data_IF_386399149447
#
_entry.id   IF_386399149447
#
_cell.length_a   1.000
_cell.length_b   1.000
_cell.length_c   1.000
_cell.angle_alpha   90.00
_cell.angle_beta   90.00
_cell.angle_gamma   90.00
#
_symmetry.space_group_name_H-M   'P 1'
#
loop_
_entity.id
_entity.type
_entity.pdbx_description
1 polymer ?
#
# COMPACT_ATOMS: atom_id res chain seq x y z
N UNK A 1 8.70 7.52 66.50
CA UNK A 1 8.94 6.24 66.17
C UNK A 1 9.83 6.28 65.38
N UNK A 2 11.13 6.56 64.21
CA UNK A 2 12.39 5.93 64.44
C UNK A 2 12.59 4.65 62.74
N UNK A 3 13.20 5.49 62.31
CA UNK A 3 13.74 5.04 60.72
C UNK A 3 14.62 3.52 61.41
N UNK A 4 14.54 3.19 60.19
CA UNK A 4 16.26 2.82 60.06
C UNK A 4 16.68 3.40 58.71
N UNK A 5 17.56 4.22 58.71
CA UNK A 5 18.81 5.01 57.90
C UNK A 5 19.82 3.61 57.77
N UNK A 6 20.31 3.64 56.58
CA UNK A 6 22.06 3.18 56.21
C UNK A 6 22.30 2.71 54.97
N UNK A 7 22.70 3.18 53.89
CA UNK A 7 24.00 4.21 53.95
C UNK A 7 24.08 4.62 52.54
N UNK A 8 24.52 5.80 52.86
CA UNK A 8 25.30 6.27 51.01
C UNK A 8 26.60 5.47 51.09
N UNK A 9 26.66 5.21 49.41
CA UNK A 9 27.96 5.18 48.78
C UNK A 9 28.04 6.15 47.71
N UNK A 10 29.28 6.57 47.06
CA UNK A 10 29.23 7.74 46.24
C UNK A 10 29.41 7.13 44.87
N UNK A 11 29.07 6.88 43.85
CA UNK A 11 29.76 6.56 42.73
C UNK A 11 29.15 7.27 41.86
N UNK A 12 27.91 8.18 41.91
CA UNK A 12 27.51 9.26 40.70
C UNK A 12 28.56 10.58 40.62
N UNK A 13 29.71 9.83 39.67
CA UNK A 13 30.43 11.40 38.91
C UNK A 13 30.76 10.84 37.74
N UNK A 14 30.32 11.18 36.71
CA UNK A 14 31.07 11.64 35.27
C UNK A 14 31.17 10.56 34.13
N UNK A 15 30.71 10.58 33.52
CA UNK A 15 31.37 10.19 32.26
C UNK A 15 29.82 10.38 31.05
N UNK A 16 29.87 11.96 31.08
CA UNK A 16 28.68 12.56 29.69
C UNK A 16 28.94 11.87 28.33
N UNK A 17 28.09 10.55 28.11
CA UNK A 17 27.99 10.86 26.77
C UNK A 17 26.50 11.19 26.16
N UNK A 18 26.16 11.89 25.45
CA UNK A 18 25.05 12.13 24.34
C UNK A 18 25.10 10.65 23.52
N UNK A 19 23.80 10.30 24.13
CA UNK A 19 23.22 9.21 23.27
C UNK A 19 22.23 9.89 22.46
N UNK A 20 22.86 9.75 21.23
CA UNK A 20 21.32 10.40 19.79
C UNK A 20 20.66 9.81 19.19
N UNK A 21 20.35 8.43 19.82
CA UNK A 21 19.77 6.97 18.84
C UNK A 21 18.39 6.58 19.77
N UNK A 22 17.32 6.40 19.55
CA UNK A 22 16.25 6.44 19.95
C UNK A 22 16.23 4.63 20.25
N UNK A 23 16.84 4.03 18.87
CA UNK A 23 17.04 2.70 18.80
C UNK A 23 17.72 1.79 19.85
N UNK A 24 18.63 2.42 20.68
CA UNK A 24 19.37 1.57 22.02
C UNK A 24 18.31 1.82 22.81
N UNK A 25 17.41 3.21 23.28
CA UNK A 25 16.41 3.07 23.97
C UNK A 25 15.33 1.69 24.16
N UNK A 26 15.19 1.09 23.16
CA UNK A 26 13.90 0.14 22.95
C UNK A 26 14.34 -1.61 23.48
N UNK A 27 15.98 -1.11 23.73
CA UNK A 27 16.89 -2.36 23.53
C UNK A 27 16.80 -3.02 25.08
N UNK A 28 17.03 -1.78 26.22
CA UNK A 28 16.96 -1.73 27.52
C UNK A 28 15.56 -2.53 28.22
N UNK A 29 14.15 -2.02 27.56
CA UNK A 29 13.16 -2.68 27.63
C UNK A 29 12.62 -3.99 27.57
N UNK A 30 13.67 -4.34 26.58
CA UNK A 30 12.98 -6.32 26.08
C UNK A 30 13.56 -7.30 26.63
N UNK A 31 14.94 -6.42 27.67
CA UNK A 31 15.87 -7.42 28.41
C UNK A 31 15.23 -7.76 29.96
N UNK A 32 13.88 -6.57 30.34
CA UNK A 32 13.82 -7.02 31.75
C UNK A 32 12.50 -7.90 31.88
N UNK A 33 12.01 -8.84 31.26
CA UNK A 33 11.11 -9.56 31.02
C UNK A 33 11.11 -11.02 30.34
N UNK A 34 12.06 -11.38 30.53
CA UNK A 34 12.20 -12.81 30.39
C UNK A 34 12.13 -13.61 31.70
N UNK A 35 11.09 -13.99 32.24
CA UNK A 35 11.27 -14.74 33.53
C UNK A 35 12.07 -16.47 32.90
N UNK A 36 13.12 -16.79 33.45
CA UNK A 36 13.08 -17.91 33.67
C UNK A 36 15.32 -17.63 33.41
N UNK A 37 16.25 -17.72 34.54
CA UNK A 37 17.54 -18.02 34.62
C UNK A 37 17.63 -17.86 35.95
N UNK A 38 17.46 -18.68 37.37
CA UNK A 38 17.91 -18.25 38.49
C UNK A 38 19.46 -18.95 38.63
N UNK A 39 20.12 -17.55 38.78
CA UNK A 39 21.77 -17.49 39.69
C UNK A 39 22.01 -16.32 39.65
N UNK A 40 23.21 -15.64 40.02
CA UNK A 40 23.46 -14.24 40.30
C UNK A 40 24.80 -13.81 39.84
N UNK A 41 24.33 -12.33 39.47
CA UNK A 41 25.73 -11.29 38.75
C UNK A 41 26.99 -11.93 38.47
N UNK A 42 27.38 -12.18 37.19
CA UNK A 42 28.43 -11.97 36.97
C UNK A 42 28.85 -11.23 36.26
N UNK A 43 29.83 -10.33 35.66
CA UNK A 43 30.83 -9.65 34.72
C UNK A 43 29.80 -10.02 33.28
N UNK A 44 29.16 -9.59 32.68
CA UNK A 44 29.32 -9.90 31.39
C UNK A 44 29.97 -8.94 30.07
N UNK A 45 31.62 -9.68 30.14
CA UNK A 45 32.34 -9.33 29.13
C UNK A 45 31.92 -8.98 27.56
N UNK A 46 32.79 -7.91 27.04
CA UNK A 46 32.04 -7.90 25.37
C UNK A 46 32.59 -8.20 24.78
N UNK A 47 33.16 -9.23 24.88
CA UNK A 47 32.96 -10.27 23.81
C UNK A 47 31.83 -11.28 24.15
N UNK A 48 30.92 -11.44 25.32
CA UNK A 48 29.74 -12.16 25.50
C UNK A 48 28.27 -11.52 25.03
N UNK A 49 28.45 -9.77 24.79
CA UNK A 49 27.94 -9.54 23.63
C UNK A 49 27.32 -9.46 22.11
N UNK A 50 28.68 -9.47 21.73
CA UNK A 50 28.71 -9.91 20.13
C UNK A 50 28.51 -11.44 19.89
N UNK A 51 28.33 -12.51 20.63
CA UNK A 51 28.26 -13.72 20.51
C UNK A 51 26.51 -13.92 20.10
N UNK A 52 25.82 -13.16 21.79
CA UNK A 52 24.31 -12.89 21.82
C UNK A 52 23.58 -12.48 20.70
N UNK A 53 24.16 -11.23 19.80
CA UNK A 53 24.04 -10.67 18.38
C UNK A 53 24.01 -11.62 17.18
N UNK A 54 24.77 -12.26 17.68
CA UNK A 54 25.40 -13.10 15.99
C UNK A 54 24.73 -14.27 15.89
N UNK A 55 24.02 -14.86 17.33
CA UNK A 55 23.11 -15.78 17.55
C UNK A 55 21.70 -15.18 17.19
N UNK A 56 21.07 -14.40 17.58
CA UNK A 56 20.12 -13.77 17.11
C UNK A 56 19.81 -13.31 15.80
N UNK A 57 20.69 -12.88 15.38
CA UNK A 57 21.06 -12.56 13.49
C UNK A 57 20.68 -13.99 12.93
N UNK A 58 21.63 -14.98 13.21
CA UNK A 58 21.42 -16.63 13.23
C UNK A 58 20.19 -17.08 12.57
N UNK A 59 18.67 -17.22 14.10
CA UNK A 59 17.60 -17.04 14.29
C UNK A 59 16.98 -16.12 13.79
N UNK A 60 17.55 -15.49 13.17
CA UNK A 60 16.31 -14.21 12.71
C UNK A 60 16.71 -14.80 10.83
N UNK A 61 17.75 -15.38 10.35
CA UNK A 61 17.88 -15.93 8.84
C UNK A 61 17.31 -17.16 8.92
N UNK A 62 17.40 -18.00 9.96
CA UNK A 62 16.93 -19.32 9.90
C UNK A 62 15.25 -19.54 9.64
N UNK A 63 14.43 -18.21 9.99
CA UNK A 63 13.47 -18.16 10.23
C UNK A 63 12.79 -17.38 8.94
N UNK A 64 13.99 -16.90 8.11
CA UNK A 64 13.51 -16.39 7.02
C UNK A 64 13.16 -17.18 5.69
N UNK A 65 14.48 -17.92 5.61
CA UNK A 65 14.84 -18.95 4.64
C UNK A 65 13.80 -20.42 4.87
N UNK A 66 12.94 -20.12 5.71
CA UNK A 66 11.83 -21.07 5.74
C UNK A 66 10.72 -20.75 5.61
N UNK A 67 10.34 -19.76 4.92
CA UNK A 67 9.20 -19.18 4.78
C UNK A 67 8.64 -18.54 3.26
N UNK A 68 10.08 -18.22 2.43
CA UNK A 68 9.61 -18.03 1.11
C UNK A 68 11.35 -18.77 0.27
N UNK A 69 10.17 -19.36 -0.51
CA UNK A 69 11.29 -20.66 -1.38
C UNK A 69 11.04 -21.81 -1.25
N UNK A 70 9.85 -22.42 -1.00
CA UNK A 70 10.06 -23.97 -1.94
C UNK A 70 8.87 -24.52 -2.57
N UNK A 71 8.55 -24.87 -3.96
CA UNK A 71 7.61 -25.53 -4.81
C UNK A 71 8.12 -27.03 -4.41
N UNK A 72 7.04 -27.61 -4.18
CA UNK A 72 7.72 -29.46 -3.87
C UNK A 72 7.67 -29.79 -5.82
N UNK A 73 8.86 -29.67 -6.35
CA UNK A 73 9.60 -30.30 -7.32
C UNK A 73 10.91 -30.55 -7.69
N UNK A 74 11.70 -29.97 -7.42
CA UNK A 74 13.24 -30.33 -8.01
C UNK A 74 13.68 -30.30 -6.55
N UNK A 75 14.20 -31.32 -5.72
CA UNK A 75 15.16 -31.88 -4.68
C UNK A 75 15.31 -32.75 -4.57
N UNK A 76 16.96 -33.02 -5.61
CA UNK A 76 17.68 -34.57 -5.36
C UNK A 76 18.53 -34.53 -3.61
N UNK A 77 18.01 -36.20 -3.42
CA UNK A 77 18.37 -36.51 -1.89
C UNK A 77 19.68 -36.77 -1.46
N UNK A 78 20.24 -35.78 -0.84
CA UNK A 78 21.91 -35.70 -0.22
C UNK A 78 22.43 -34.78 -0.06
N UNK A 79 22.29 -33.92 0.74
CA UNK A 79 23.13 -33.11 1.46
C UNK A 79 22.61 -32.61 2.88
N UNK A 80 23.34 -33.08 3.66
CA UNK A 80 22.85 -33.01 4.94
C UNK A 80 24.15 -31.99 6.06
N UNK A 81 23.65 -30.60 5.85
CA UNK A 81 25.13 -29.43 6.89
C UNK A 81 24.56 -29.94 8.25
N UNK A 82 25.73 -30.63 8.45
CA UNK A 82 26.17 -30.46 9.84
C UNK A 82 26.83 -29.45 10.50
N UNK A 83 26.36 -29.04 12.23
CA UNK A 83 26.27 -27.61 12.80
C UNK A 83 28.02 -27.40 12.59
N UNK A 84 28.88 -28.24 12.22
CA UNK A 84 30.70 -27.70 12.27
C UNK A 84 30.64 -26.90 11.27
N UNK A 85 29.92 -27.42 10.09
CA UNK A 85 30.25 -26.31 8.60
C UNK A 85 30.00 -24.71 9.19
N UNK A 86 28.66 -24.91 9.54
CA UNK A 86 28.08 -23.52 9.81
C UNK A 86 29.11 -22.25 11.14
N UNK A 87 29.80 -23.73 11.96
CA UNK A 87 30.38 -22.28 12.53
C UNK A 87 32.08 -22.17 11.87
N UNK A 88 32.33 -23.28 10.55
CA UNK A 88 33.59 -21.90 10.30
C UNK A 88 33.19 -21.48 9.12
N UNK A 89 32.16 -20.92 8.99
CA UNK A 89 31.82 -19.76 7.73
C UNK A 89 31.90 -18.78 8.71
N UNK A 90 31.06 -18.84 10.01
CA UNK A 90 31.13 -17.95 10.64
C UNK A 90 32.38 -17.29 11.33
N UNK A 91 33.12 -18.15 11.93
CA UNK A 91 34.57 -17.76 11.80
C UNK A 91 35.15 -16.91 11.02
N UNK A 92 34.98 -17.54 9.80
CA UNK A 92 35.86 -16.34 8.74
C UNK A 92 35.16 -15.36 8.36
N UNK A 93 33.86 -14.80 8.82
CA UNK A 93 33.35 -13.61 8.18
C UNK A 93 33.65 -12.97 10.02
N UNK A 94 34.03 -13.42 11.07
CA UNK A 94 34.58 -12.77 12.27
C UNK A 94 35.95 -12.33 12.33
N UNK A 95 36.65 -12.74 11.25
CA UNK A 95 38.16 -12.43 10.86
C UNK A 95 38.16 -10.89 10.04
N UNK A 96 37.33 -11.00 9.21
CA UNK A 96 37.17 -9.90 8.22
C UNK A 96 36.41 -8.92 8.93
N UNK A 97 36.09 -8.61 10.36
CA UNK A 97 35.74 -7.13 10.77
C UNK A 97 36.70 -6.56 12.00
N UNK A 98 38.10 -6.40 11.43
CA UNK A 98 38.76 -6.23 13.17
C UNK A 98 39.11 -5.11 11.89
N UNK A 99 39.84 -3.98 12.77
CA UNK A 99 40.12 -2.93 12.16
C UNK A 99 41.74 -2.20 12.29
N UNK A 100 42.67 -3.20 12.07
CA UNK A 100 43.60 -3.51 12.04
C UNK A 100 44.64 -4.44 11.40
N UNK A 101 45.20 -3.30 10.45
CA UNK A 101 46.72 -3.83 9.94
C UNK A 101 46.72 -5.21 8.68
N UNK A 102 46.42 -4.61 7.36
CA UNK A 102 46.79 -5.89 6.33
C UNK A 102 48.18 -5.69 6.20
N UNK A 103 49.03 -5.96 6.45
CA UNK A 103 50.28 -6.78 6.78
C UNK A 103 50.76 -7.54 5.81
N UNK A 104 51.17 -7.43 4.96
CA UNK A 104 52.00 -8.69 3.64
C UNK A 104 51.95 -9.60 4.78
N UNK A 105 51.79 -11.06 4.34
CA UNK A 105 52.56 -11.92 4.28
C UNK A 105 52.07 -13.48 3.49
N UNK A 106 52.67 -14.30 2.89
CA UNK A 106 52.31 -15.29 1.92
C UNK A 106 51.26 -15.61 1.50
N UNK A 107 50.53 -15.15 0.45
CA UNK A 107 50.25 -15.98 -0.92
C UNK A 107 49.09 -16.70 -0.72
N UNK A 108 47.74 -16.33 -0.51
CA UNK A 108 46.78 -16.48 -1.60
C UNK A 108 45.64 -15.26 -2.10
N UNK A 109 45.17 -15.69 -3.18
CA UNK A 109 44.61 -14.75 -4.11
C UNK A 109 42.89 -14.83 -3.49
N UNK A 110 42.98 -13.21 -2.90
CA UNK A 110 41.78 -12.72 -2.11
C UNK A 110 40.76 -12.32 -3.35
N UNK A 111 40.16 -13.31 -4.18
CA UNK A 111 39.23 -12.41 -5.26
C UNK A 111 37.86 -12.50 -5.09
N UNK A 112 37.19 -11.22 -5.84
CA UNK A 112 36.14 -10.73 -5.70
C UNK A 112 34.79 -10.96 -5.11
N UNK A 113 34.19 -12.30 -4.19
CA UNK A 113 33.24 -12.22 -3.41
C UNK A 113 33.30 -11.53 -1.93
N UNK A 114 34.41 -11.48 -1.49
CA UNK A 114 34.45 -10.13 -0.03
C UNK A 114 33.92 -8.69 -0.57
N UNK A 115 33.95 -8.37 -2.00
CA UNK A 115 33.42 -6.51 -1.88
C UNK A 115 31.87 -6.96 -2.17
N UNK A 116 31.55 -8.24 -2.60
CA UNK A 116 30.12 -8.31 -2.91
C UNK A 116 29.18 -8.73 -1.74
N UNK A 117 29.59 -9.53 -0.48
CA UNK A 117 29.06 -10.02 0.48
C UNK A 117 29.10 -8.32 1.64
N UNK A 118 29.66 -6.99 1.41
CA UNK A 118 29.95 -6.22 2.16
C UNK A 118 28.85 -5.32 1.52
N UNK A 119 29.06 -5.05 0.22
CA UNK A 119 27.32 -4.62 -0.60
C UNK A 119 25.83 -4.84 -0.57
N UNK A 120 26.47 -6.65 -0.23
CA UNK A 120 24.85 -6.76 -0.30
C UNK A 120 24.57 -6.60 1.60
N UNK A 121 25.20 -6.42 2.78
CA UNK A 121 25.59 -6.31 3.76
C UNK A 121 24.68 -4.66 4.13
N UNK A 122 25.46 -3.92 3.16
CA UNK A 122 25.46 -2.61 3.41
C UNK A 122 23.50 -2.33 2.70
N UNK A 123 23.11 -2.83 1.74
CA UNK A 123 22.05 -2.90 0.83
C UNK A 123 20.93 -3.84 2.07
N UNK A 124 20.98 -4.47 2.98
CA UNK A 124 20.17 -4.78 3.72
C UNK A 124 19.73 -3.89 5.02
N UNK A 125 21.13 -3.34 5.23
CA UNK A 125 21.10 -1.86 6.31
C UNK A 125 20.61 -0.62 5.65
N UNK A 126 20.06 -0.64 4.10
CA UNK A 126 19.12 0.41 4.12
C UNK A 126 17.74 0.26 4.80
N UNK A 127 17.63 0.85 5.85
CA UNK A 127 16.31 0.86 6.93
C UNK A 127 15.44 1.67 5.58
N UNK A 128 14.92 1.41 4.58
CA UNK A 128 13.91 2.26 3.98
C UNK A 128 12.91 1.93 4.99
N UNK A 129 12.70 3.37 5.20
CA UNK A 129 11.10 3.10 6.40
C UNK A 129 10.14 2.20 6.08
N UNK A 130 9.77 1.29 6.79
CA UNK A 130 8.41 0.41 6.73
C UNK A 130 7.43 1.36 6.29
N UNK A 131 7.41 1.78 5.17
CA UNK A 131 5.60 2.63 5.12
C UNK A 131 4.40 1.36 5.73
N UNK A 132 4.24 0.61 6.30
CA UNK A 132 3.10 -0.24 6.47
C UNK A 132 1.93 0.21 6.98
N UNK A 133 2.06 1.53 6.77
CA UNK A 133 -0.05 2.20 7.54
C UNK A 133 -0.38 2.62 6.78
N UNK A 134 -1.01 1.66 6.43
CA UNK A 134 -3.04 2.52 5.90
C UNK A 134 -2.81 4.04 6.02
N UNK A 135 -3.11 5.19 4.59
CA UNK A 135 -2.87 6.64 5.38
C UNK A 135 -4.51 6.65 5.52
N UNK A 136 -4.60 7.13 6.13
CA UNK A 136 -6.66 7.94 6.84
C UNK A 136 -6.13 9.72 6.27
N UNK A 137 -6.72 10.06 4.97
CA UNK A 137 -6.70 11.71 4.94
C UNK A 137 -8.17 12.24 5.57
N UNK A 138 -8.51 13.50 6.50
CA UNK A 138 -9.71 13.66 6.53
C UNK A 138 -9.60 15.01 6.24
N UNK A 139 -10.35 15.45 5.51
CA UNK A 139 -11.21 17.22 5.21
C UNK A 139 -12.14 17.40 5.56
N UNK A 140 -12.53 19.05 5.87
CA UNK A 140 -13.62 18.74 6.33
C UNK A 140 -15.04 19.10 5.73
N UNK A 141 -14.82 19.02 4.11
CA UNK A 141 -15.84 18.96 3.29
C UNK A 141 -15.57 17.95 2.18
N UNK A 142 -16.66 17.43 0.99
CA UNK A 142 -16.32 17.41 0.40
C UNK A 142 -15.58 17.38 -0.91
N UNK A 143 -15.60 19.21 -0.86
CA UNK A 143 -15.09 20.11 -1.96
C UNK A 143 -13.34 19.77 -1.68
N UNK A 144 -13.41 19.67 -0.47
CA UNK A 144 -11.72 19.75 0.19
C UNK A 144 -11.18 18.49 -0.20
N UNK A 145 -12.13 17.28 -0.19
CA UNK A 145 -11.44 15.86 0.36
C UNK A 145 -11.38 15.72 -1.51
N UNK A 146 -12.09 16.28 -2.16
CA UNK A 146 -12.13 16.00 -4.10
C UNK A 146 -10.75 16.82 -4.61
N UNK A 147 -10.50 17.72 -3.86
CA UNK A 147 -9.15 18.27 -4.21
C UNK A 147 -8.29 18.00 -3.67
N UNK A 148 -8.00 17.60 -2.39
CA UNK A 148 -6.86 16.76 -2.33
C UNK A 148 -6.59 15.50 -2.90
N UNK A 149 -8.01 14.40 -3.14
CA UNK A 149 -7.22 13.73 -4.61
C UNK A 149 -7.05 14.12 -5.58
N UNK A 150 -7.52 14.99 -6.34
CA UNK A 150 -7.23 15.63 -7.49
C UNK A 150 -5.67 16.15 -7.11
N UNK A 151 -5.15 16.62 -6.27
CA UNK A 151 -3.83 17.33 -6.05
C UNK A 151 -2.88 15.60 -5.77
N UNK A 152 -3.47 15.15 -5.32
CA UNK A 152 -2.64 13.50 -4.81
C UNK A 152 -2.43 12.99 -6.86
N UNK A 153 -3.43 13.06 -7.68
CA UNK A 153 -3.12 12.25 -8.60
C UNK A 153 -2.38 13.18 -9.55
N UNK A 154 -2.68 14.27 -9.76
CA UNK A 154 -1.94 15.11 -9.89
C UNK A 154 -0.52 15.17 -10.26
N UNK A 155 0.22 15.49 -8.78
CA UNK A 155 1.30 14.79 -8.21
C UNK A 155 2.10 13.28 -8.91
N UNK A 156 1.19 12.98 -8.53
CA UNK A 156 1.79 11.62 -8.94
C UNK A 156 2.04 11.65 -9.93
N UNK A 157 1.01 11.90 -11.08
CA UNK A 157 1.44 11.25 -12.56
C UNK A 157 2.79 12.49 -12.90
N UNK A 158 2.93 13.49 -12.22
CA UNK A 158 3.29 14.79 -12.74
C UNK A 158 5.17 13.95 -11.99
N UNK A 159 5.15 13.44 -11.07
CA UNK A 159 6.61 12.83 -10.45
C UNK A 159 6.82 11.79 -11.10
N UNK A 160 5.78 10.60 -11.42
CA UNK A 160 6.16 10.16 -12.69
C UNK A 160 6.83 9.91 -13.51
N UNK A 161 6.36 11.40 -14.02
CA UNK A 161 7.07 11.72 -15.17
C UNK A 161 6.80 10.61 -16.75
N UNK A 162 5.61 10.68 -16.74
CA UNK A 162 4.90 9.65 -17.80
C UNK A 162 5.74 10.07 -19.28
N UNK A 163 6.04 9.25 -20.36
CA UNK A 163 6.66 9.36 -21.91
C UNK A 163 5.86 8.64 -22.45
N UNK A 164 6.71 8.52 -24.06
CA UNK A 164 5.79 7.39 -25.29
C UNK A 164 6.12 6.11 -24.51
N UNK A 165 7.60 5.72 -24.08
CA UNK A 165 7.73 4.52 -23.36
C UNK A 165 7.23 4.11 -22.31
N UNK A 166 7.05 4.87 -21.27
CA UNK A 166 7.04 4.49 -20.07
C UNK A 166 5.04 5.62 -19.71
N UNK A 167 4.16 5.04 -19.81
CA UNK A 167 2.47 5.62 -19.17
C UNK A 167 2.56 5.28 -17.95
N UNK A 168 1.99 6.09 -17.31
CA UNK A 168 1.19 6.09 -15.82
C UNK A 168 -0.25 5.37 -16.26
N UNK A 169 -0.37 4.36 -15.34
CA UNK A 169 -1.84 3.78 -15.24
C UNK A 169 -2.27 3.88 -14.54
N UNK A 170 -3.70 4.33 -14.56
CA UNK A 170 -4.46 4.87 -13.91
C UNK A 170 -6.10 3.98 -13.59
N UNK A 171 -5.95 3.26 -12.30
CA UNK A 171 -7.42 3.03 -12.32
C UNK A 171 -8.79 3.85 -11.72
N UNK A 172 -10.13 3.48 -12.69
CA UNK A 172 -10.47 5.08 -12.08
C UNK A 172 -11.54 4.47 -11.93
N UNK A 173 -12.81 5.32 -11.09
CA UNK A 173 -14.33 4.85 -10.42
C UNK A 173 -15.38 6.13 -11.34
N UNK A 174 -16.58 5.30 -11.24
CA UNK A 174 -17.73 5.99 -11.37
C UNK A 174 -18.58 6.43 -10.10
N UNK A 175 -19.52 7.41 -10.42
CA UNK A 175 -20.31 7.40 -9.55
C UNK A 175 -20.48 9.37 -8.92
N UNK A 176 -21.12 9.16 -8.16
CA UNK A 176 -21.16 10.75 -7.44
C UNK A 176 -20.05 11.27 -6.99
N UNK A 177 -19.34 10.78 -6.41
CA UNK A 177 -17.90 11.04 -4.96
C UNK A 177 -17.08 11.12 -6.25
N UNK A 178 -16.86 10.87 -7.25
CA UNK A 178 -15.31 10.69 -8.27
C UNK A 178 -15.80 12.29 -8.61
N UNK A 179 -16.93 12.50 -8.88
CA UNK A 179 -17.09 14.02 -9.86
C UNK A 179 -16.16 15.57 -9.30
N UNK A 180 -16.39 15.66 -7.89
CA UNK A 180 -15.24 16.69 -7.61
C UNK A 180 -13.72 16.46 -7.92
N UNK A 181 -13.39 15.48 -7.84
CA UNK A 181 -12.22 15.06 -8.36
C UNK A 181 -11.88 14.95 -9.69
N UNK A 182 -12.86 14.54 -10.96
CA UNK A 182 -12.37 14.94 -11.67
C UNK A 182 -12.66 16.70 -12.58
N UNK A 183 -13.50 17.37 -11.74
CA UNK A 183 -13.48 18.78 -12.30
C UNK A 183 -12.36 19.02 -11.91
N UNK A 184 -11.86 19.01 -10.77
CA UNK A 184 -10.32 20.01 -10.90
C UNK A 184 -9.53 19.21 -10.94
N UNK A 185 -9.36 17.75 -11.62
CA UNK A 185 -8.31 17.60 -12.76
C UNK A 185 -8.56 18.21 -14.17
N UNK A 186 -10.00 18.33 -14.51
CA UNK A 186 -9.84 18.81 -15.66
C UNK A 186 -9.38 20.61 -15.55
N UNK A 187 -9.53 21.12 -14.50
CA UNK A 187 -9.33 22.64 -14.39
C UNK A 187 -7.47 22.23 -14.11
N UNK A 188 -6.51 21.37 -13.96
CA UNK A 188 -5.60 21.79 -13.76
C UNK A 188 -5.08 21.28 -15.16
N UNK A 189 -5.45 20.51 -15.73
CA UNK A 189 -5.77 20.29 -17.09
C UNK A 189 -5.66 21.74 -18.56
N UNK A 190 -7.08 22.43 -18.12
CA UNK A 190 -6.85 23.31 -18.91
C UNK A 190 -6.03 24.37 -18.65
N UNK A 191 -5.65 24.66 -17.05
CA UNK A 191 -4.69 25.31 -16.58
C UNK A 191 -3.32 24.98 -17.14
N UNK A 192 -3.09 24.25 -17.96
CA UNK A 192 -1.86 23.09 -18.29
C UNK A 192 -0.97 23.10 -17.66
N UNK A 193 -0.78 23.17 -16.08
CA UNK A 193 -0.28 22.25 -14.86
C UNK A 193 -0.42 20.66 -15.47
N UNK A 194 -1.07 19.77 -16.15
CA UNK A 194 -1.31 18.66 -15.82
C UNK A 194 -1.43 18.09 -17.83
N UNK A 195 -1.07 16.80 -18.04
CA UNK A 195 -1.57 16.35 -18.87
C UNK A 195 -1.62 15.11 -19.16
N UNK A 196 -2.86 14.38 -19.92
CA UNK A 196 -3.11 13.37 -19.62
C UNK A 196 -2.69 12.39 -20.98
N UNK A 197 -1.57 13.25 -22.28
CA UNK A 197 -1.02 12.51 -23.23
C UNK A 197 -0.43 10.85 -23.06
N UNK A 198 0.07 11.01 -21.81
CA UNK A 198 1.33 9.28 -21.54
C UNK A 198 0.34 8.83 -20.54
N UNK A 199 -0.87 8.92 -20.28
CA UNK A 199 -1.68 8.21 -19.41
C UNK A 199 -2.51 7.03 -20.21
N UNK A 200 -2.31 5.71 -19.36
CA UNK A 200 -3.54 4.91 -19.79
C UNK A 200 -4.60 5.09 -18.58
N UNK A 201 -5.61 4.75 -18.82
CA UNK A 201 -6.87 4.83 -18.03
C UNK A 201 -7.72 3.20 -17.44
N UNK A 202 -8.34 2.58 -16.65
CA UNK A 202 -9.10 1.38 -16.54
C UNK A 202 -9.80 1.51 -15.40
N UNK A 203 -11.05 1.81 -15.96
CA UNK A 203 -12.22 1.52 -15.34
C UNK A 203 -12.63 0.32 -14.92
N UNK A 204 -13.34 0.50 -13.71
CA UNK A 204 -13.83 -0.34 -12.29
C UNK A 204 -14.55 -1.37 -13.03
N UNK A 205 -15.86 -0.89 -13.69
CA UNK A 205 -16.92 -1.57 -14.08
C UNK A 205 -17.68 -0.89 -15.41
N UNK A 206 -18.61 -1.74 -15.75
CA UNK A 206 -19.50 -1.24 -17.08
C UNK A 206 -20.25 -2.48 -16.59
N UNK A 207 -22.23 -2.08 -16.56
CA UNK A 207 -23.32 -2.95 -17.10
C UNK A 207 -23.44 -3.55 -18.07
N UNK A 208 -23.05 -4.69 -18.07
CA UNK A 208 -24.14 -5.58 -19.25
C UNK A 208 -25.48 -5.33 -19.85
N UNK A 209 -25.08 -5.33 -21.08
CA UNK A 209 -26.63 -5.37 -21.81
C UNK A 209 -27.18 -3.74 -22.09
N UNK A 210 -26.48 -2.59 -21.62
CA UNK A 210 -26.80 -1.44 -21.90
C UNK A 210 -26.11 -0.83 -22.82
N UNK A 211 -26.73 -0.21 -23.97
CA UNK A 211 -25.88 0.62 -25.26
C UNK A 211 -24.71 1.31 -24.49
N UNK A 212 -23.63 1.54 -25.35
CA UNK A 212 -22.59 2.05 -25.11
C UNK A 212 -22.59 3.21 -25.49
N UNK A 213 -23.61 4.19 -25.80
CA UNK A 213 -23.77 5.50 -26.16
C UNK A 213 -25.26 6.06 -24.98
N UNK A 214 -25.77 4.66 -24.36
CA UNK A 214 -26.77 5.13 -23.05
C UNK A 214 -26.31 6.32 -22.27
N UNK A 215 -27.24 7.03 -22.04
CA UNK A 215 -26.71 8.13 -20.98
C UNK A 215 -26.28 7.81 -19.59
N UNK A 216 -26.58 6.51 -19.02
CA UNK A 216 -26.47 5.88 -17.77
C UNK A 216 -25.15 5.15 -17.71
N UNK A 217 -24.47 4.41 -19.46
CA UNK A 217 -23.59 3.92 -19.26
C UNK A 217 -22.60 4.59 -18.77
N UNK A 218 -21.38 3.87 -18.68
CA UNK A 218 -20.45 4.26 -17.45
C UNK A 218 -19.50 4.75 -18.59
N UNK A 219 -19.37 4.00 -19.70
CA UNK A 219 -18.49 4.70 -21.06
C UNK A 219 -19.41 6.05 -21.02
N UNK A 220 -20.48 6.60 -21.28
CA UNK A 220 -20.62 7.63 -21.59
C UNK A 220 -20.68 8.65 -19.98
N UNK A 221 -20.49 8.15 -19.26
CA UNK A 221 -20.39 8.69 -17.93
C UNK A 221 -18.89 9.42 -18.01
N UNK A 222 -18.24 8.66 -17.96
CA UNK A 222 -16.89 8.72 -18.32
C UNK A 222 -16.33 9.55 -19.65
N UNK A 223 -16.90 9.79 -21.52
CA UNK A 223 -16.78 10.62 -21.67
C UNK A 223 -17.02 11.60 -21.63
N UNK A 224 -18.35 12.17 -20.98
CA UNK A 224 -19.23 13.12 -20.23
C UNK A 224 -18.58 13.86 -19.33
N UNK A 225 -18.48 13.27 -17.83
CA UNK A 225 -17.80 13.59 -16.87
C UNK A 225 -16.16 14.17 -16.91
N UNK A 226 -15.30 13.37 -17.82
CA UNK A 226 -13.93 13.05 -17.60
C UNK A 226 -12.76 13.24 -19.30
N UNK A 227 -12.81 12.38 -20.08
CA UNK A 227 -12.39 11.70 -21.07
C UNK A 227 -12.18 13.27 -22.43
N UNK A 228 -13.42 13.72 -22.99
CA UNK A 228 -13.90 14.75 -23.51
C UNK A 228 -13.12 15.96 -23.22
N UNK A 229 -12.53 16.14 -22.05
CA UNK A 229 -11.77 17.27 -21.01
C UNK A 229 -10.96 17.43 -20.85
N UNK A 230 -10.41 16.24 -21.56
CA UNK A 230 -8.75 16.34 -21.43
C UNK A 230 -7.98 15.60 -22.25
N UNK A 231 -6.87 15.90 -22.87
CA UNK A 231 -5.74 15.19 -24.18
C UNK A 231 -5.18 13.54 -23.49
N UNK A 232 -6.50 12.94 -23.29
CA UNK A 232 -5.94 11.67 -23.47
C UNK A 232 -5.91 10.74 -24.74
N UNK A 233 -5.24 10.12 -25.39
CA UNK A 233 -5.44 9.39 -26.59
C UNK A 233 -6.83 8.04 -26.05
N UNK A 234 -7.88 8.37 -26.82
CA UNK A 234 -8.43 7.29 -26.83
C UNK A 234 -8.33 6.36 -26.77
N UNK A 235 -7.66 5.59 -27.66
CA UNK A 235 -6.80 4.49 -27.49
C UNK A 235 -6.46 3.43 -26.02
N UNK A 236 -5.94 5.16 -25.54
CA UNK A 236 -5.63 4.62 -23.61
C UNK A 236 -6.51 4.74 -22.45
N UNK A 237 -7.92 4.99 -22.97
CA UNK A 237 -8.85 4.98 -22.56
C UNK A 237 -9.72 3.37 -22.52
N UNK A 238 -9.91 2.72 -21.84
CA UNK A 238 -9.91 1.37 -21.32
C UNK A 238 -10.85 1.29 -20.35
N UNK A 239 -12.99 0.49 -20.76
CA UNK A 239 -14.03 0.09 -20.07
C UNK A 239 -13.95 -1.33 -20.92
N UNK A 240 -14.43 -1.91 -19.60
CA UNK A 240 -15.29 -2.87 -19.70
C UNK A 240 -16.08 -2.84 -21.06
N UNK A 241 -16.45 -4.06 -21.79
CA UNK A 241 -17.26 -3.76 -23.03
C UNK A 241 -18.99 -4.77 -22.46
N UNK A 242 -19.67 -4.37 -21.87
CA UNK A 242 -20.68 -5.33 -21.51
C UNK A 242 -22.18 -5.91 -22.50
N UNK A 243 -21.27 -5.32 -23.43
CA UNK A 243 -22.48 -5.94 -24.58
C UNK A 243 -21.40 -6.69 -25.74
N UNK A 244 -20.08 -7.70 -25.08
CA UNK A 244 -19.65 -7.89 -25.62
C UNK A 244 -19.93 -9.82 -26.18
N UNK A 245 -20.09 -10.26 -27.15
CA UNK A 245 -20.15 -11.51 -27.43
C UNK A 245 -20.30 -12.71 -26.41
N UNK A 246 -18.85 -12.51 -26.21
CA UNK A 246 -18.59 -13.71 -24.25
C UNK A 246 -18.29 -12.42 -23.72
N UNK A 247 -18.44 -12.28 -22.48
CA UNK A 247 -18.50 -11.54 -21.16
C UNK A 247 -17.38 -11.96 -20.54
N UNK A 248 -17.18 -13.61 -20.70
CA UNK A 248 -15.79 -13.91 -19.71
C UNK A 248 -14.31 -13.54 -20.66
N UNK A 249 -14.45 -13.56 -21.93
CA UNK A 249 -13.43 -13.42 -22.26
C UNK A 249 -13.07 -12.03 -22.61
N UNK A 250 -13.73 -11.23 -22.20
CA UNK A 250 -13.83 -9.75 -22.34
C UNK A 250 -13.30 -9.49 -20.71
N UNK A 251 -14.01 -10.05 -20.10
CA UNK A 251 -13.04 -10.08 -18.52
C UNK A 251 -11.14 -10.46 -18.88
N UNK A 252 -11.28 -11.35 -19.28
CA UNK A 252 -10.14 -11.77 -19.61
C UNK A 252 -9.17 -11.35 -20.33
N UNK A 253 -9.16 -10.56 -21.18
CA UNK A 253 -8.82 -9.51 -22.27
C UNK A 253 -8.66 -8.36 -21.50
N UNK A 254 -9.23 -7.90 -20.76
CA UNK A 254 -9.02 -6.47 -19.63
C UNK A 254 -7.88 -6.76 -18.74
N UNK A 255 -8.14 -8.03 -18.02
CA UNK A 255 -6.87 -8.49 -17.31
C UNK A 255 -5.26 -8.70 -17.94
N UNK A 256 -5.68 -9.33 -19.40
CA UNK A 256 -4.71 -8.99 -20.11
C UNK A 256 -3.89 -7.62 -20.15
N UNK A 257 -4.77 -7.09 -20.69
CA UNK A 257 -4.80 -5.41 -21.17
C UNK A 257 -3.88 -4.62 -20.11
N UNK A 258 -4.10 -4.99 -18.71
CA UNK A 258 -3.75 -4.29 -17.47
C UNK A 258 -2.39 -5.01 -17.24
N UNK A 259 -1.91 -6.28 -17.75
CA UNK A 259 -0.92 -6.78 -17.54
C UNK A 259 -0.18 -6.66 -18.55
N UNK A 260 -0.25 -6.02 -19.58
CA UNK A 260 0.24 -5.46 -20.69
C UNK A 260 1.01 -4.41 -20.68
N UNK A 261 0.26 -3.68 -20.10
CA UNK A 261 0.23 -2.42 -19.63
C UNK A 261 1.42 -2.01 -18.39
N UNK A 262 1.81 -2.99 -17.87
CA UNK A 262 2.61 -3.39 -16.66
C UNK A 262 2.07 -3.08 -15.48
N UNK A 263 0.65 -3.38 -15.29
CA UNK A 263 -0.07 -3.22 -13.67
C UNK A 263 -0.58 -1.81 -13.91
N UNK A 264 -1.67 -1.25 -12.64
CA UNK A 264 -1.88 -0.24 -12.62
C UNK A 264 -0.75 0.43 -11.12
N UNK A 265 -0.71 2.07 -11.61
CA UNK A 265 0.17 2.33 -10.45
C UNK A 265 -0.23 3.14 -9.60
N UNK A 266 -1.87 3.52 -9.97
CA UNK A 266 -2.59 3.98 -8.60
C UNK A 266 -4.04 3.84 -9.31
N UNK A 267 -4.22 2.87 -8.49
CA UNK A 267 -6.40 2.58 -8.43
C UNK A 267 -6.73 3.71 -7.55
N UNK A 268 -7.60 4.30 -7.99
CA UNK A 268 -8.29 5.22 -7.73
C UNK A 268 -10.17 4.72 -7.48
N UNK A 269 -10.58 4.59 -6.41
CA UNK A 269 -11.41 3.59 -5.68
C UNK A 269 -12.56 4.32 -4.93
N UNK A 270 -14.10 3.70 -4.80
CA UNK A 270 -14.89 4.84 -3.77
C UNK A 270 -15.44 3.31 -3.15
N UNK A 271 -16.35 3.87 -2.05
CA UNK A 271 -17.04 2.41 -1.02
C UNK A 271 -18.40 2.99 -1.18
N UNK A 272 -19.01 1.34 -1.50
CA UNK A 272 -20.50 1.63 -1.54
C UNK A 272 -21.40 1.56 0.29
N UNK A 273 -22.04 1.94 0.25
CA UNK A 273 -22.90 2.36 2.02
C UNK A 273 -22.62 0.20 2.63
N UNK A 274 -22.58 -0.21 1.73
CA UNK A 274 -22.45 -1.58 2.13
C UNK A 274 -20.98 -2.59 1.96
N UNK A 275 -19.94 -1.30 1.82
CA UNK A 275 -18.59 -1.42 2.05
C UNK A 275 -18.32 -2.35 0.58
N UNK A 276 -18.49 -2.24 -0.63
CA UNK A 276 -18.49 -2.70 -1.60
C UNK A 276 -16.97 -1.82 -2.18
N UNK A 277 -15.83 -2.27 -3.18
CA UNK A 277 -15.58 -2.22 -3.96
C UNK A 277 -15.86 -2.14 -5.32
N UNK A 278 -16.02 -1.35 -6.34
CA UNK A 278 -16.29 -1.57 -7.69
C UNK A 278 -17.89 -2.09 -7.40
N UNK A 279 -18.68 -2.98 -8.23
CA UNK A 279 -19.57 -4.13 -8.07
C UNK A 279 -19.02 -5.49 -6.95
N UNK A 280 -17.48 -5.03 -6.49
CA UNK A 280 -17.38 -6.73 -5.37
C UNK A 280 -18.25 -6.55 -4.55
N UNK A 281 -19.76 -6.69 -4.80
CA UNK A 281 -20.55 -6.66 -3.65
C UNK A 281 -20.20 -7.16 -2.84
N UNK A 282 -21.16 -7.17 -0.86
CA UNK A 282 -20.83 -8.49 -0.18
C UNK A 282 -20.75 -9.70 -0.51
N UNK A 283 -19.99 -11.09 0.12
CA UNK A 283 -19.89 -12.00 0.03
C UNK A 283 -18.90 -12.65 -1.24
N UNK A 284 -18.85 -11.33 -2.40
CA UNK A 284 -17.35 -11.72 -2.69
C UNK A 284 -15.93 -11.85 -2.63
N UNK A 285 -15.57 -12.93 -3.26
CA UNK A 285 -14.11 -13.35 -2.76
C UNK A 285 -13.16 -12.29 -2.60
N UNK A 286 -12.39 -11.84 -1.46
CA UNK A 286 -10.92 -11.02 -1.42
C UNK A 286 -9.92 -11.16 -2.37
N UNK A 287 -9.97 -11.95 -3.23
CA UNK A 287 -8.97 -12.48 -4.29
C UNK A 287 -9.75 -12.74 -5.96
N UNK A 288 -10.48 -12.35 -5.37
CA UNK A 288 -11.40 -12.13 -7.08
C UNK A 288 -10.55 -11.66 -8.47
N UNK A 289 -10.68 -12.29 -9.36
CA UNK A 289 -11.09 -11.04 -10.75
C UNK A 289 -11.61 -10.64 -11.04
N UNK A 290 -11.38 -9.81 -12.32
CA UNK A 290 -12.74 -9.14 -13.61
C UNK A 290 -13.41 -10.03 -13.73
N UNK A 291 -14.92 -9.69 -13.72
CA UNK A 291 -16.29 -10.81 -13.80
C UNK A 291 -17.01 -10.23 -14.21
N UNK A 292 -17.87 -11.38 -14.72
CA UNK A 292 -19.24 -10.99 -14.64
C UNK A 292 -19.86 -10.74 -13.10
N UNK A 293 -20.97 -10.33 -12.77
CA UNK A 293 -21.47 -9.89 -11.52
C UNK A 293 -22.81 -9.62 -11.66
N UNK A 294 -24.10 -10.26 -11.00
CA UNK A 294 -25.07 -10.02 -10.60
C UNK A 294 -25.14 -9.13 -9.71
N UNK A 295 -25.98 -7.58 -9.78
CA UNK A 295 -26.04 -6.89 -8.82
C UNK A 295 -26.88 -7.16 -7.90
N UNK A 296 -26.66 -6.80 -6.51
CA UNK A 296 -27.55 -6.83 -5.83
C UNK A 296 -28.89 -5.91 -5.38
N UNK A 297 -29.83 -6.55 -4.68
CA UNK A 297 -30.84 -5.81 -4.69
C UNK A 297 -30.51 -3.99 -3.90
N UNK A 298 -29.86 -4.20 -3.50
CA UNK A 298 -29.22 -2.83 -2.67
C UNK A 298 -28.58 -2.17 -3.44
N UNK A 299 -28.02 -2.64 -4.74
CA UNK A 299 -27.32 -1.99 -5.40
C UNK A 299 -28.62 -1.20 -6.67
N UNK A 300 -29.42 -2.27 -7.01
CA UNK A 300 -30.36 -1.94 -8.23
C UNK A 300 -31.08 -0.93 -7.38
N UNK A 301 -31.96 -0.72 -6.03
CA UNK A 301 -32.52 0.51 -5.41
C UNK A 301 -31.45 1.58 -5.35
N UNK A 302 -30.25 1.67 -5.22
CA UNK A 302 -29.54 3.20 -5.33
C UNK A 302 -28.88 3.19 -6.74
N UNK A 303 -29.29 2.59 -7.53
CA UNK A 303 -28.94 3.33 -8.94
C UNK A 303 -29.95 3.26 -9.68
N UNK A 304 -31.28 2.85 -9.15
CA UNK A 304 -33.27 3.06 -9.92
C UNK A 304 -33.20 4.70 -10.29
N UNK A 305 -32.70 5.75 -9.45
CA UNK A 305 -32.51 7.02 -9.57
C UNK A 305 -31.93 7.31 -10.76
N UNK A 306 -31.39 6.67 -11.22
CA UNK A 306 -30.83 7.19 -12.86
C UNK A 306 -31.50 6.40 -14.21
N UNK A 307 -31.92 5.51 -13.56
CA UNK A 307 -32.85 4.75 -14.47
C UNK A 307 -35.01 5.41 -14.38
N UNK A 308 -35.01 6.32 -13.64
CA UNK A 308 -36.24 6.97 -14.20
C UNK A 308 -37.12 6.56 -12.64
N UNK A 309 -36.64 6.08 -11.74
CA UNK A 309 -36.86 5.19 -10.68
C UNK A 309 -37.44 3.95 -10.60
N UNK A 310 -37.43 3.42 -11.70
CA UNK A 310 -37.80 2.12 -12.40
C UNK A 310 -36.86 0.88 -12.42
N UNK A 311 -36.88 -0.05 -11.08
CA UNK A 311 -35.96 -0.87 -10.88
C UNK A 311 -36.07 -1.96 -12.07
N UNK A 312 -36.99 -2.05 -12.73
CA UNK A 312 -37.13 -3.11 -13.81
C UNK A 312 -36.05 -2.76 -15.36
N UNK A 313 -35.65 -1.12 -15.04
CA UNK A 313 -34.81 -0.58 -16.29
C UNK A 313 -33.58 -0.37 -15.63
N UNK A 314 -32.94 -0.72 -14.27
CA UNK A 314 -31.96 -1.20 -14.10
C UNK A 314 -30.71 -2.73 -14.53
N UNK A 315 -29.72 -2.78 -15.00
CA UNK A 315 -28.88 -3.85 -15.33
C UNK A 315 -29.10 -4.73 -14.62
N UNK A 316 -29.24 -5.95 -14.55
CA UNK A 316 -29.11 -7.01 -13.90
C UNK A 316 -27.78 -7.52 -13.29
N UNK A 317 -26.96 -6.76 -14.23
CA UNK A 317 -25.64 -7.59 -14.37
C UNK A 317 -24.64 -6.50 -14.81
N UNK A 318 -23.12 -6.99 -14.56
CA UNK A 318 -21.90 -5.93 -14.76
C UNK A 318 -20.67 -6.56 -14.92
N UNK A 319 -20.18 -5.98 -15.92
CA UNK A 319 -18.83 -6.46 -15.39
C UNK A 319 -18.16 -5.60 -14.67
N UNK A 320 -17.13 -6.35 -13.81
CA UNK A 320 -16.12 -5.76 -12.65
C UNK A 320 -15.16 -6.31 -12.45
N UNK A 321 -13.98 -5.18 -12.42
CA UNK A 321 -12.75 -5.82 -12.05
C UNK A 321 -12.74 -6.67 -10.40
N UNK A 322 -12.02 -7.02 -10.03
CA UNK A 322 -12.23 -8.40 -9.15
C UNK A 322 -11.16 -7.27 -7.81
N UNK A 323 -11.75 -8.26 -6.77
CA UNK A 323 -10.65 -7.29 -5.64
C UNK A 323 -9.52 -7.49 -5.80
N UNK A 324 -9.15 -8.52 -6.19
CA UNK A 324 -7.42 -8.92 -6.34
C UNK A 324 -7.16 -7.91 -7.45
N UNK A 325 -7.63 -7.74 -8.61
CA UNK A 325 -7.38 -7.14 -9.59
C UNK A 325 -7.00 -5.25 -9.31
N UNK A 326 -7.88 -4.99 -7.85
CA UNK A 326 -7.19 -3.74 -7.45
C UNK A 326 -6.51 -3.72 -6.51
N UNK A 327 -6.12 -4.90 -5.54
CA UNK A 327 -4.86 -4.98 -4.94
C UNK A 327 -3.96 -5.73 -6.00
N UNK A 328 -4.01 -5.91 -6.80
CA UNK A 328 -2.43 -6.04 -7.51
C UNK A 328 -1.95 -4.67 -7.76
N UNK A 329 -2.13 -3.28 -7.62
CA UNK A 329 -1.93 -1.79 -7.99
C UNK A 329 -0.98 -1.71 -6.75
N UNK A 330 0.20 -1.11 -7.69
CA UNK A 330 1.20 -0.48 -6.78
C UNK A 330 0.71 0.35 -5.86
N UNK A 331 -0.35 1.16 -5.91
CA UNK A 331 -0.81 2.39 -4.82
C UNK A 331 -2.88 2.38 -4.84
N UNK A 332 -3.44 2.49 -3.88
CA UNK A 332 -5.10 2.33 -4.10
C UNK A 332 -5.17 3.64 -3.18
N UNK A 333 -6.09 4.28 -4.20
CA UNK A 333 -6.99 5.46 -3.11
C UNK A 333 -8.12 5.48 -3.02
N UNK A 334 -9.02 5.76 -2.22
CA UNK A 334 -10.12 5.20 -2.03
C UNK A 334 -10.72 6.12 -1.25
N UNK A 335 -11.60 7.22 -1.65
CA UNK A 335 -12.41 8.74 -1.60
C UNK A 335 -13.51 7.92 -1.19
N UNK A 336 -13.81 9.07 0.05
CA UNK A 336 -15.35 8.30 0.71
C UNK A 336 -15.72 9.90 1.16
N UNK A 337 -17.29 10.14 0.79
CA UNK A 337 -17.65 11.46 1.18
C UNK A 337 -19.23 11.45 1.58
N UNK A 338 -19.45 12.04 2.69
CA UNK A 338 -20.85 11.46 3.35
C UNK A 338 -21.08 11.00 4.31
N UNK A 339 -22.24 11.07 5.49
CA UNK A 339 -22.77 10.55 6.35
C UNK A 339 -23.22 9.35 6.23
N UNK A 340 -23.75 8.40 4.83
CA UNK A 340 -24.29 7.79 4.15
C UNK A 340 -23.19 6.78 4.24
N UNK A 341 -21.85 6.99 4.09
CA UNK A 341 -20.76 5.82 3.87
C UNK A 341 -19.94 5.71 5.20
N UNK A 342 -20.38 6.75 6.57
CA UNK A 342 -19.73 6.40 7.77
C UNK A 342 -19.48 4.93 8.11
N UNK A 343 -21.03 4.26 8.18
CA UNK A 343 -20.73 2.61 8.96
C UNK A 343 -19.59 2.05 7.80
N UNK A 344 -19.70 2.13 6.37
CA UNK A 344 -18.84 1.45 5.48
C UNK A 344 -17.50 1.45 6.18
N UNK A 345 -17.11 2.92 5.97
CA UNK A 345 -15.81 3.05 6.54
C UNK A 345 -15.17 2.60 7.71
N UNK A 346 -16.01 2.49 8.58
CA UNK A 346 -15.79 2.02 10.11
C UNK A 346 -15.29 0.61 9.77
N UNK A 347 -16.24 -0.42 9.44
CA UNK A 347 -16.31 -1.69 8.78
C UNK A 347 -14.95 -2.06 7.83
N UNK A 348 -14.76 -1.07 7.41
CA UNK A 348 -13.53 -1.07 5.99
C UNK A 348 -12.16 -1.04 7.49
N UNK A 349 -11.80 -0.01 8.05
CA UNK A 349 -10.85 0.15 8.55
C UNK A 349 -10.94 -0.21 10.21
N UNK A 350 -11.65 -0.44 10.95
CA UNK A 350 -11.63 -0.46 12.16
C UNK A 350 -11.65 -1.81 12.84
N UNK A 351 -12.50 -2.94 12.27
CA UNK A 351 -13.45 -4.33 12.08
C UNK A 351 -12.41 -4.90 10.84
N UNK A 352 -12.29 -6.12 11.27
CA UNK A 352 -11.21 -7.34 10.65
C UNK A 352 -11.23 -7.41 9.31
N UNK A 353 -10.47 -7.54 8.45
CA UNK A 353 -10.72 -7.65 6.83
C UNK A 353 -11.77 -9.08 6.94
N UNK A 354 -12.82 -8.90 6.31
CA UNK A 354 -13.97 -9.73 5.57
C UNK A 354 -15.06 -9.35 4.48
N UNK A 355 -15.04 -10.58 3.57
CA UNK A 355 -15.55 -10.42 2.44
C UNK A 355 -17.02 -9.96 2.49
N UNK A 356 -17.60 -9.69 3.52
CA UNK A 356 -18.92 -8.81 3.67
C UNK A 356 -18.80 -7.20 3.23
N UNK A 357 -17.27 -6.90 3.70
CA UNK A 357 -17.19 -5.53 3.53
C UNK A 357 -15.91 -5.36 2.78
N UNK A 358 -16.23 -5.42 1.18
CA UNK A 358 -14.94 -6.07 0.75
C UNK A 358 -13.57 -4.75 0.54
N UNK A 359 -13.99 -3.58 0.80
CA UNK A 359 -13.08 -2.40 0.78
C UNK A 359 -11.98 -2.91 2.29
N UNK A 360 -12.18 -3.71 2.93
CA UNK A 360 -11.40 -4.19 4.14
C UNK A 360 -10.44 -5.29 3.72
N UNK A 361 -10.46 -5.82 2.54
CA UNK A 361 -8.88 -6.36 1.87
C UNK A 361 -8.09 -5.56 1.81
N UNK A 362 -8.21 -3.88 2.14
CA UNK A 362 -6.79 -3.40 1.07
C UNK A 362 -5.93 -2.87 2.32
N UNK A 363 -6.34 -3.83 4.06
CA UNK A 363 -6.06 -3.76 5.25
C UNK A 363 -4.44 -4.70 5.02
N UNK A 364 -4.92 -5.64 4.10
CA UNK A 364 -3.60 -5.64 3.11
C UNK A 364 -2.92 -5.58 2.35
N UNK A 365 -2.76 -4.27 1.85
CA UNK A 365 -2.40 -4.13 0.52
C UNK A 365 -1.02 -2.88 1.20
N UNK A 366 -0.03 -3.05 0.28
CA UNK A 366 0.88 -2.06 1.43
C UNK A 366 0.81 -0.16 0.90
N UNK A 367 0.22 -0.38 -0.04
CA UNK A 367 -0.34 1.50 -0.03
C UNK A 367 -1.51 1.78 -0.40
N UNK A 368 -2.16 1.96 0.62
CA UNK A 368 -3.34 2.49 1.05
C UNK A 368 -4.04 3.59 1.25
N UNK A 369 -4.44 4.91 0.72
CA UNK A 369 -4.86 5.72 1.21
C UNK A 369 -6.24 6.17 0.92
N UNK A 370 -6.98 6.08 2.27
CA UNK A 370 -7.87 6.63 2.34
C UNK A 370 -8.39 8.22 2.18
N UNK A 371 -9.25 8.58 1.76
CA UNK A 371 -9.17 10.15 1.45
C UNK A 371 -10.66 10.26 2.08
N UNK A 372 -11.16 10.65 3.23
CA UNK A 372 -12.59 11.46 3.56
C UNK A 372 -12.46 13.01 3.96
N UNK A 373 -13.98 12.79 4.10
CA UNK A 373 -14.91 14.42 4.70
C UNK A 373 -15.34 13.48 5.98
N UNK A 374 -15.23 14.62 6.81
CA UNK A 374 -15.42 14.86 8.13
C UNK A 374 -16.90 13.79 8.53
N UNK A 375 -17.90 13.83 7.52
CA UNK A 375 -18.80 13.52 7.77
C UNK A 375 -19.04 11.63 7.41
N UNK A 376 -17.72 11.41 6.61
CA UNK A 376 -17.36 10.38 6.25
C UNK A 376 -16.72 9.33 7.68
N UNK A 377 -16.42 10.18 9.04
CA UNK A 377 -16.11 9.68 10.02
C UNK A 377 -16.64 9.75 11.30
N UNK A 378 -17.94 9.82 10.96
CA UNK A 378 -19.10 10.22 12.65
C UNK A 378 -19.56 8.19 12.69
N UNK A 379 -18.55 7.37 12.24
CA UNK A 379 -18.87 5.62 12.82
C UNK A 379 -17.50 5.61 13.45
N UNK A 380 -16.54 6.52 13.29
CA UNK A 380 -15.00 6.04 13.77
C UNK A 380 -14.62 6.33 15.33
N UNK A 381 -13.74 5.47 15.84
CA UNK A 381 -13.84 5.86 17.50
C UNK A 381 -12.37 7.28 17.31
N UNK A 382 -13.19 8.32 18.14
CA UNK A 382 -12.63 9.19 18.40
C UNK A 382 -11.06 9.48 18.18
N UNK A 383 -10.49 8.35 19.05
CA UNK A 383 -9.01 7.87 18.81
C UNK A 383 -8.42 7.71 17.36
N UNK A 384 -9.15 7.04 16.74
CA UNK A 384 -8.82 6.76 15.40
C UNK A 384 -8.32 8.17 14.89
N UNK A 385 -9.79 9.10 14.71
CA UNK A 385 -9.49 10.22 13.86
C UNK A 385 -8.69 11.02 14.68
N UNK A 386 -8.46 11.17 15.95
CA UNK A 386 -7.49 11.83 16.69
C UNK A 386 -5.82 11.67 15.60
N UNK A 387 -6.00 10.51 15.89
CA UNK A 387 -4.47 9.56 15.30
C UNK A 387 -4.36 10.48 14.14
N UNK A 388 -4.95 9.84 12.80
CA UNK A 388 -4.66 10.29 11.71
C UNK A 388 -5.04 11.95 11.54
N UNK A 389 -5.74 12.50 12.51
CA UNK A 389 -5.50 14.24 12.09
C UNK A 389 -4.57 14.88 13.04
N UNK A 390 -3.71 13.98 13.56
CA UNK A 390 -1.83 14.40 14.34
C UNK A 390 -0.96 14.24 12.86
N UNK A 391 -1.76 13.24 12.16
CA UNK A 391 -0.56 13.06 11.04
C UNK A 391 -0.99 13.82 9.27
N UNK A 392 -2.05 14.78 9.80
CA UNK A 392 -2.73 15.33 8.38
C UNK A 392 -1.22 16.40 8.06
N UNK A 393 -0.28 17.33 8.89
CA UNK A 393 0.83 18.10 8.75
C UNK A 393 1.76 16.76 8.13
N UNK A 394 1.89 15.92 7.71
CA UNK A 394 2.55 14.65 7.38
C UNK A 394 2.09 14.26 5.99
N UNK A 395 0.82 14.05 5.84
CA UNK A 395 -0.13 13.46 4.89
C UNK A 395 -0.05 14.85 3.57
N UNK A 396 -0.52 16.35 4.23
CA UNK A 396 -0.81 17.11 3.43
C UNK A 396 0.83 17.91 2.69
N UNK A 397 2.21 16.74 2.85
CA UNK A 397 3.13 17.14 1.63
C UNK A 397 3.37 16.26 1.01
N UNK A 398 2.12 15.05 0.45
CA UNK A 398 1.73 14.97 -0.34
C UNK A 398 1.56 15.77 -1.91
N UNK A 399 0.67 16.48 -1.18
CA UNK A 399 0.24 17.21 -2.14
C UNK A 399 0.23 18.77 -2.24
N UNK A 400 1.11 19.26 -1.29
CA UNK A 400 1.80 20.60 -1.07
C UNK A 400 3.27 20.37 -1.03
N UNK A 401 4.39 20.79 -1.85
CA UNK A 401 3.85 21.36 -2.64
C UNK A 401 3.24 20.94 -4.02
N UNK A 402 2.35 21.38 -4.70
CA UNK A 402 1.35 21.42 -5.49
C UNK A 402 2.64 21.41 -7.11
N UNK A 403 2.97 20.31 -7.82
CA UNK A 403 3.56 20.16 -8.75
C UNK A 403 2.65 20.67 -10.28
N UNK A 404 3.43 21.57 -11.03
CA UNK A 404 2.83 21.85 -12.04
C UNK A 404 3.80 21.42 -13.60
N UNK A 405 3.61 20.73 -14.88
CA UNK A 405 4.04 20.15 -15.57
C UNK A 405 5.17 21.79 -16.29
N UNK A 406 4.38 22.86 -15.91
CA UNK A 406 5.14 24.41 -16.46
C UNK A 406 6.36 24.27 -16.42
N UNK A 407 6.74 24.21 -14.56
CA UNK A 407 8.06 24.21 -13.91
C UNK A 407 8.78 23.43 -14.52
N UNK A 408 9.03 22.98 -15.64
CA UNK A 408 9.96 21.53 -15.99
C UNK A 408 10.64 21.34 -17.40
N UNK A 409 9.81 22.57 -18.10
CA UNK A 409 9.82 22.51 -19.50
C UNK A 409 10.78 23.60 -19.64
#
# INVERSE_FOLDING_TARGET
>A
MTNPEVGSDPCYQTLGFKIRNPALFAFRFMLLHVPSLSRPCSVVSHKDFKGALVLLLALSFSNRVTSNYVSPSHLQPGVIFTSEDCCRHLHYLARCLEPEGCSKEEGRDCHSESTACICACLNLLSWKPCVPTMRLVILDNYDLASEWAAKYICNRIIQFKPGQDRYFTLGLPTGSTPLGCYKKLIEYHKNGDLSFKYVKTFNMDEYVGLPRNHPESYHSYMWNNFFKHIDIDPNNAHILDGNATDLQAECDAFEKKIKEAGGIDLFVGGIGPDGHIAFNEPGSSLVSRTRLKTLAMDTILANAKYFDGDLSKVPTMALTVGVGTVMDAREVMILITGAHKAFALYKAIEEGVNHMWTVSAFQQHPRTIFVCDEDATLELRVKTVKYFKGLMHVHNKLVDPLYSMKEGN
#
